data_IF_678971227412
#
_entry.id   IF_678971227412
#
_cell.length_a   1.000
_cell.length_b   1.000
_cell.length_c   1.000
_cell.angle_alpha   90.00
_cell.angle_beta   90.00
_cell.angle_gamma   90.00
#
_symmetry.space_group_name_H-M   'P 1'
#
loop_
_entity.id
_entity.type
_entity.pdbx_description
1 polymer ?
#
# COMPACT_ATOMS: atom_id res chain seq x y z
N UNK A 1 -18.48 1.62 -6.05
CA UNK A 1 -16.36 1.54 -5.81
C UNK A 1 -16.24 1.02 -5.13
N UNK A 2 -15.98 -0.44 -4.98
CA UNK A 2 -15.32 -0.72 -3.36
C UNK A 2 -13.97 -0.04 -3.03
N UNK A 3 -13.96 0.46 -1.64
CA UNK A 3 -13.34 1.23 -1.30
C UNK A 3 -12.81 0.24 0.20
N UNK A 4 -11.49 -0.16 0.13
CA UNK A 4 -10.97 -0.43 1.66
C UNK A 4 -10.50 0.77 2.62
N UNK A 5 -10.58 0.39 3.71
CA UNK A 5 -10.02 1.47 4.35
C UNK A 5 -10.23 1.40 6.20
N UNK A 6 -8.79 0.47 6.31
CA UNK A 6 -8.45 -0.11 7.95
C UNK A 6 -6.72 -0.13 7.76
N UNK A 7 -6.58 -1.07 8.53
CA UNK A 7 -5.08 -1.84 9.01
C UNK A 7 -4.98 -2.46 7.90
N UNK A 8 -3.57 -2.19 7.50
CA UNK A 8 -2.99 -3.20 6.94
C UNK A 8 -1.65 -3.26 7.19
N UNK A 9 -1.04 -4.51 6.76
CA UNK A 9 0.43 -4.48 6.51
C UNK A 9 1.21 -4.82 5.34
N UNK A 10 2.13 -3.51 5.02
CA UNK A 10 2.83 -3.73 4.10
C UNK A 10 4.51 -4.69 4.51
N UNK A 11 4.50 -5.56 3.50
CA UNK A 11 5.73 -6.12 3.42
C UNK A 11 6.41 -5.85 2.60
N UNK A 12 7.88 -5.39 2.86
CA UNK A 12 9.32 -5.02 1.83
C UNK A 12 9.37 -6.07 1.11
N UNK A 13 10.17 -5.78 0.32
CA UNK A 13 11.48 -6.87 -0.56
C UNK A 13 11.69 -7.80 0.02
N UNK A 14 12.58 -7.07 1.52
CA UNK A 14 13.42 -7.80 2.46
C UNK A 14 12.89 -8.41 3.39
N UNK A 15 11.48 -8.40 3.35
CA UNK A 15 10.63 -9.02 4.47
C UNK A 15 9.97 -8.60 5.32
N UNK A 16 10.77 -7.44 5.10
CA UNK A 16 10.48 -6.31 6.63
C UNK A 16 8.51 -6.22 6.89
N UNK A 17 7.93 -6.38 7.71
CA UNK A 17 6.54 -5.95 8.12
C UNK A 17 5.90 -4.88 8.63
N UNK A 18 5.54 -4.01 8.07
CA UNK A 18 5.09 -2.54 8.73
C UNK A 18 3.78 -1.88 8.68
N UNK A 19 3.16 -2.45 9.52
CA UNK A 19 2.08 -1.90 10.22
C UNK A 19 1.64 -0.66 10.17
N UNK A 20 0.37 -0.44 9.10
CA UNK A 20 -0.05 1.18 9.24
C UNK A 20 -1.89 1.06 9.00
N UNK A 21 -2.01 1.94 8.52
CA UNK A 21 -3.18 2.41 7.64
C UNK A 21 -3.48 2.60 5.97
N UNK A 22 -3.92 1.38 5.28
CA UNK A 22 -4.19 1.52 3.89
C UNK A 22 -5.78 2.01 3.80
N UNK A 23 -5.58 3.04 2.86
CA UNK A 23 -7.26 3.54 2.11
C UNK A 23 -7.09 3.29 0.78
N UNK A 24 -7.65 2.11 0.13
CA UNK A 24 -7.41 1.49 -1.25
C UNK A 24 -8.87 1.56 -2.03
N UNK A 25 -8.77 2.16 -3.47
CA UNK A 25 -10.18 1.84 -3.85
C UNK A 25 -9.72 1.20 -5.44
N UNK A 26 -10.82 0.57 -6.06
CA UNK A 26 -10.92 -0.07 -7.06
C UNK A 26 -11.05 1.00 -8.19
N UNK A 27 -9.86 0.86 -9.18
CA UNK A 27 -9.95 2.08 -10.40
C UNK A 27 -10.84 1.55 -11.52
N UNK A 28 -11.58 1.82 -11.61
CA UNK A 28 -12.81 1.13 -13.38
C UNK A 28 -12.63 2.24 -14.46
N UNK A 29 -11.71 2.96 -14.29
CA UNK A 29 -11.14 3.50 -15.50
C UNK A 29 -9.90 3.03 -15.79
N UNK A 30 -10.88 2.92 -17.41
CA UNK A 30 -10.15 2.59 -18.79
C UNK A 30 -9.10 1.05 -18.61
N UNK A 31 -9.81 -0.47 -18.72
CA UNK A 31 -9.66 -1.61 -18.82
C UNK A 31 -8.08 -1.59 -18.44
N UNK A 32 -7.66 -0.86 -17.23
CA UNK A 32 -6.60 -1.66 -16.05
C UNK A 32 -7.59 -2.17 -14.65
N UNK A 33 -7.06 -3.23 -14.62
CA UNK A 33 -8.03 -4.30 -13.42
C UNK A 33 -7.77 -3.96 -12.60
N UNK A 34 -6.85 -2.74 -11.89
CA UNK A 34 -5.88 -2.53 -11.02
C UNK A 34 -7.03 -1.87 -9.99
N UNK A 35 -6.33 -1.68 -8.45
CA UNK A 35 -6.80 -1.13 -7.70
C UNK A 35 -5.82 -0.29 -6.82
N UNK A 36 -6.00 1.11 -6.30
CA UNK A 36 -5.06 2.26 -6.20
C UNK A 36 -5.38 2.82 -4.73
N UNK A 37 -4.21 3.12 -4.39
CA UNK A 37 -4.75 3.93 -3.05
C UNK A 37 -3.43 4.75 -2.45
N UNK A 38 -3.84 4.55 -0.96
CA UNK A 38 -2.35 5.03 -0.29
C UNK A 38 -2.71 4.50 1.13
N UNK A 39 -0.88 4.27 1.19
CA UNK A 39 -0.69 3.79 3.11
C UNK A 39 -0.23 4.62 3.57
N UNK A 40 0.02 4.96 4.75
CA UNK A 40 0.20 5.47 6.01
C UNK A 40 0.91 4.50 7.03
N UNK A 41 2.12 4.25 7.03
CA UNK A 41 3.05 3.40 8.26
C UNK A 41 2.51 3.76 9.74
N UNK A 42 2.62 3.43 10.84
CA UNK A 42 2.24 4.01 11.72
C UNK A 42 3.42 4.46 12.31
N UNK A 43 5.14 3.85 11.77
CA UNK A 43 6.31 3.83 12.01
C UNK A 43 6.90 4.49 10.84
N UNK A 44 7.47 5.44 10.81
CA UNK A 44 8.51 5.82 9.45
C UNK A 44 10.20 4.85 9.56
N UNK A 45 10.33 3.83 8.94
CA UNK A 45 11.84 3.60 8.66
C UNK A 45 12.30 4.17 7.33
N UNK A 46 13.93 3.98 7.75
CA UNK A 46 14.06 4.19 6.86
C UNK A 46 13.90 3.14 5.21
N UNK A 47 13.82 2.06 5.76
CA UNK A 47 13.70 1.37 4.55
C UNK A 47 12.35 1.58 3.59
N UNK A 48 11.22 1.76 4.33
CA UNK A 48 10.17 2.22 3.56
C UNK A 48 10.30 3.56 2.75
N UNK A 49 11.39 4.38 2.92
CA UNK A 49 11.63 5.40 1.88
C UNK A 49 12.41 4.82 0.31
N UNK A 50 13.11 3.51 1.01
CA UNK A 50 13.81 3.06 -0.42
C UNK A 50 12.96 1.93 -1.34
N UNK A 51 11.89 1.46 -0.54
CA UNK A 51 11.20 0.56 -0.97
C UNK A 51 10.33 1.51 -2.20
N UNK A 52 10.39 0.82 -3.30
CA UNK A 52 9.61 1.08 -4.60
C UNK A 52 9.33 -0.05 -5.22
N UNK A 53 10.02 -1.63 -5.25
CA UNK A 53 9.39 -2.06 -6.26
C UNK A 53 9.40 -3.71 -5.09
N UNK A 54 8.57 -4.73 -5.45
CA UNK A 54 8.59 -6.05 -4.83
C UNK A 54 7.74 -5.58 -3.54
N UNK A 55 7.00 -4.63 -3.15
CA UNK A 55 6.30 -4.61 -1.97
C UNK A 55 5.06 -5.32 -2.56
N UNK A 56 4.38 -6.28 -1.23
CA UNK A 56 3.13 -6.70 -0.79
C UNK A 56 2.50 -6.05 0.33
N UNK A 57 0.95 -6.09 -0.02
CA UNK A 57 0.07 -5.10 0.80
C UNK A 57 -0.32 -6.45 1.35
N UNK A 58 -0.70 -6.68 3.21
CA UNK A 58 -1.75 -7.66 3.37
C UNK A 58 -2.62 -6.98 3.88
N UNK A 59 -3.66 -7.67 3.74
CA UNK A 59 -5.05 -6.84 4.08
C UNK A 59 -5.62 -7.72 5.27
N UNK A 60 -6.13 -7.56 6.76
CA UNK A 60 -7.38 -8.66 7.34
C UNK A 60 -7.38 -9.41 6.21
N UNK A 61 -7.46 -10.53 7.06
CA UNK A 61 -8.39 -11.62 6.24
C UNK A 61 -7.84 -12.64 5.67
N UNK A 62 -6.25 -12.25 6.02
CA UNK A 62 -4.87 -13.24 5.30
C UNK A 62 -5.34 -12.60 3.74
N UNK A 63 -5.23 -11.90 3.22
CA UNK A 63 -5.78 -10.83 1.63
C UNK A 63 -4.32 -10.13 1.31
N UNK A 64 -3.57 -10.84 0.63
CA UNK A 64 -2.36 -10.25 -0.11
C UNK A 64 -2.51 -9.89 -1.19
N UNK A 65 -1.84 -8.83 -1.71
CA UNK A 65 -1.82 -8.24 -3.01
C UNK A 65 -0.65 -7.67 -3.42
N UNK A 66 -0.05 -7.73 -4.36
CA UNK A 66 1.30 -6.96 -5.00
C UNK A 66 0.74 -5.37 -4.96
N UNK A 67 1.58 -4.76 -4.54
CA UNK A 67 1.71 -3.10 -4.78
C UNK A 67 2.87 -2.88 -5.26
N UNK A 68 2.95 -1.67 -6.22
CA UNK A 68 3.33 -0.64 -6.31
C UNK A 68 3.69 0.65 -5.86
N UNK A 69 4.63 0.78 -4.98
CA UNK A 69 4.68 2.31 -4.43
C UNK A 69 4.83 3.78 -5.56
N UNK A 70 4.03 4.40 -6.57
CA UNK A 70 3.93 5.11 -7.23
C UNK A 70 4.38 6.40 -6.47
N UNK A 71 4.20 6.92 -5.23
CA UNK A 71 4.63 7.90 -4.95
C UNK A 71 5.00 8.25 -3.28
N UNK A 72 5.75 8.63 -2.76
CA UNK A 72 6.27 8.72 -0.98
C UNK A 72 5.93 10.03 -0.66
N UNK A 73 5.00 10.81 -0.29
CA UNK A 73 5.34 12.30 0.46
C UNK A 73 5.38 12.86 1.95
N UNK A 74 5.86 12.70 2.54
CA UNK A 74 5.84 13.46 3.73
C UNK A 74 5.48 14.00 4.13
N UNK A 75 4.36 13.87 5.05
CA UNK A 75 3.71 14.88 6.23
C UNK A 75 4.14 15.49 7.24
N UNK A 76 4.58 14.53 7.96
CA UNK A 76 5.15 15.23 9.48
C UNK A 76 6.66 14.52 9.00
N UNK A 77 7.48 14.85 10.37
CA UNK A 77 8.76 15.15 10.77
C UNK A 77 8.62 13.25 10.61
N UNK A 78 7.62 12.35 11.35
CA UNK A 78 7.28 10.80 12.00
C UNK A 78 6.64 10.04 10.83
N UNK A 79 5.72 10.96 10.05
CA UNK A 79 4.50 10.55 9.55
C UNK A 79 5.22 10.79 7.80
N UNK A 80 4.81 9.72 6.61
CA UNK A 80 4.51 9.76 5.29
C UNK A 80 3.77 8.66 5.07
N UNK A 81 3.34 9.53 3.75
CA UNK A 81 2.16 8.70 2.59
C UNK A 81 2.58 8.42 1.79
N UNK A 82 2.48 6.68 1.47
CA UNK A 82 2.93 6.61 0.69
C UNK A 82 1.31 6.27 -0.53
N UNK A 83 1.54 6.27 -1.69
CA UNK A 83 0.66 6.20 -3.31
C UNK A 83 1.12 4.91 -3.67
N UNK A 84 0.06 4.35 -3.71
CA UNK A 84 0.02 2.90 -3.97
C UNK A 84 -0.09 2.32 -4.82
N UNK A 85 -0.12 1.62 -6.28
CA UNK A 85 -0.87 1.16 -7.39
C UNK A 85 -1.17 -0.55 -7.13
N UNK A 86 -1.84 -1.60 -6.54
CA UNK A 86 -2.14 -2.44 -7.03
C UNK A 86 -1.94 -3.22 -8.52
N UNK A 87 -1.11 -4.52 -8.41
CA UNK A 87 -0.79 -5.48 -9.09
C UNK A 87 -1.90 -6.37 -9.27
N UNK A 88 -2.65 -6.47 -10.33
CA UNK A 88 -3.60 -7.87 -10.16
C UNK A 88 -5.07 -7.33 -9.64
N UNK A 89 -6.01 -8.53 -9.50
CA UNK A 89 -7.40 -8.05 -8.78
C UNK A 89 -7.16 -7.74 -7.51
N UNK A 90 -8.22 -7.01 -6.30
CA UNK A 90 -8.30 -6.06 -5.34
C UNK A 90 -7.99 -7.65 -4.39
N UNK A 91 -7.31 -7.26 -3.71
CA UNK A 91 -7.78 -8.18 -2.61
C UNK A 91 -8.95 -7.87 -1.42
N UNK A 92 -9.71 -7.13 -1.89
CA UNK A 92 -10.81 -6.96 -0.89
C UNK A 92 -12.12 -6.94 -1.49
#
# INVERSE_FOLDING_TARGET
>A
MTTYSGPATLILADGARVTGMASLGTNNRGNLNGWSGTFRPNEVSTDIRNATEGLQLELPYDQIGEVAVTGVRKLLATQVLMSLVGRGPAPF
#
